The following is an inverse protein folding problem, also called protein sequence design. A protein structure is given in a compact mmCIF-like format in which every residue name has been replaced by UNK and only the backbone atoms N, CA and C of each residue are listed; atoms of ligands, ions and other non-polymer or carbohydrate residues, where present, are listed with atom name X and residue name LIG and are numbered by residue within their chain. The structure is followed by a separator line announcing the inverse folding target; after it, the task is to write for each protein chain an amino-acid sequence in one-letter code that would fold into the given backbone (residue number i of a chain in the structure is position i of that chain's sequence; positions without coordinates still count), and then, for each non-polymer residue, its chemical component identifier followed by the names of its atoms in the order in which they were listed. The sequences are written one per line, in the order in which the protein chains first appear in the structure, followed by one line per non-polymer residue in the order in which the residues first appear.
data_IF_038722773949
#
_entry.id   IF_038722773949
#
_cell.length_a   1.000
_cell.length_b   1.000
_cell.length_c   1.000
_cell.angle_alpha   90.00
_cell.angle_beta   90.00
_cell.angle_gamma   90.00
#
_symmetry.space_group_name_H-M   'P 1'
#
loop_
_entity.id
_entity.type
_entity.pdbx_description
1 polymer ?
#
# COMPACT_ATOMS: atom_id res chain seq x y z
N UNK A 1 2.23 4.90 -3.05
CA UNK A 1 2.82 5.04 -1.88
C UNK A 1 2.90 4.05 -1.56
N UNK A 2 2.31 3.33 -0.79
CA UNK A 2 2.07 1.99 0.04
C UNK A 2 1.81 1.36 -0.52
N UNK A 3 0.69 1.55 -1.57
CA UNK A 3 0.63 0.28 -3.18
C UNK A 3 1.68 0.00 -3.79
N UNK A 4 2.67 0.72 -3.98
CA UNK A 4 4.43 0.68 -4.41
C UNK A 4 5.09 -0.23 -3.57
N UNK A 5 5.16 0.14 -2.27
CA UNK A 5 5.48 -0.71 -1.25
C UNK A 5 5.24 -2.12 -0.94
N UNK A 6 3.92 -2.12 -1.05
CA UNK A 6 3.53 -3.54 -1.25
C UNK A 6 3.53 -4.48 -1.95
N UNK A 7 4.31 -4.39 -3.24
CA UNK A 7 3.64 -4.67 -4.44
C UNK A 7 2.41 -5.28 -4.44
N UNK A 8 1.11 -4.14 -4.49
CA UNK A 8 -0.03 -4.43 -4.65
C UNK A 8 -0.36 -3.56 -6.17
N UNK A 9 0.33 -3.14 -6.39
CA UNK A 9 0.77 -2.79 -7.98
C UNK A 9 1.80 -2.01 -7.95
N UNK A 10 2.47 -1.70 -9.28
CA UNK A 10 3.89 -1.12 -9.38
C UNK A 10 3.69 0.10 -10.65
N UNK A 11 3.82 1.25 -9.67
CA UNK A 11 3.22 2.51 -11.28
C UNK A 11 3.82 3.59 -10.66
N UNK A 12 4.23 4.64 -11.70
CA UNK A 12 4.82 5.60 -11.17
C UNK A 12 3.96 7.20 -11.16
N UNK A 13 2.30 6.91 -11.96
CA UNK A 13 1.32 7.47 -11.72
C UNK A 13 0.34 7.12 -10.97
N UNK A 14 -0.39 8.06 -10.34
CA UNK A 14 -1.44 7.74 -9.90
C UNK A 14 -2.20 6.98 -10.61
N UNK A 15 -2.57 7.09 -11.75
CA UNK A 15 -4.00 6.72 -12.65
C UNK A 15 -3.50 5.39 -13.31
N UNK A 16 -2.38 5.13 -13.00
CA UNK A 16 -1.42 3.53 -13.43
C UNK A 16 -1.70 2.77 -12.20
N UNK A 17 -1.38 3.46 -11.49
CA UNK A 17 -1.46 2.69 -9.93
C UNK A 17 -3.19 1.94 -9.92
N UNK A 18 -4.24 3.57 -10.04
CA UNK A 18 -5.26 3.24 -9.72
C UNK A 18 -5.73 2.02 -10.67
N UNK A 19 -5.72 1.61 -12.00
CA UNK A 19 -5.88 0.55 -13.01
C UNK A 19 -5.34 -0.61 -12.35
N UNK A 20 -4.39 -0.31 -11.91
CA UNK A 20 -3.22 -1.75 -11.41
C UNK A 20 -4.28 -2.31 -10.13
N UNK A 21 -4.87 -1.38 -9.38
CA UNK A 21 -5.58 -1.74 -8.17
C UNK A 21 -6.49 -2.91 -8.38
N UNK A 22 -7.25 -1.64 -9.47
CA UNK A 22 -8.91 -2.38 -9.77
C UNK A 22 -8.88 -3.48 -10.08
N UNK A 23 -7.49 -4.16 -10.72
CA UNK A 23 -7.65 -5.16 -11.18
C UNK A 23 -7.16 -6.60 -10.00
N UNK A 24 -6.36 -6.15 -9.03
CA UNK A 24 -5.90 -6.76 -8.05
C UNK A 24 -6.97 -6.93 -6.86
N UNK A 25 -8.02 -5.96 -6.76
CA UNK A 25 -8.96 -5.73 -5.78
C UNK A 25 -10.61 -5.80 -6.84
N UNK A 26 -11.74 -6.43 -5.65
CA UNK A 26 -12.53 -7.09 -6.21
C UNK A 26 -13.17 -5.58 -6.09
N UNK A 27 -14.07 -5.03 -7.08
CA UNK A 27 -14.82 -4.04 -7.13
C UNK A 27 -15.89 -3.74 -6.21
N UNK A 28 -16.31 -4.49 -5.51
CA UNK A 28 -17.20 -4.77 -4.12
C UNK A 28 -15.94 -3.81 -2.63
N UNK A 29 -14.86 -4.02 -2.72
CA UNK A 29 -13.90 -3.64 -1.71
C UNK A 29 -13.05 -2.06 -2.35
N UNK A 30 -13.68 -1.69 -3.38
CA UNK A 30 -12.34 -0.57 -3.95
C UNK A 30 -12.39 0.49 -2.79
N UNK A 31 -13.66 1.15 -2.72
CA UNK A 31 -14.18 2.44 -1.43
C UNK A 31 -13.28 1.95 0.03
N UNK A 32 -13.48 0.33 0.44
CA UNK A 32 -12.74 0.10 1.93
C UNK A 32 -11.26 -0.06 1.61
N UNK A 33 -10.72 -0.79 0.34
CA UNK A 33 -9.15 -0.43 0.21
C UNK A 33 -9.07 0.87 -0.07
N UNK A 34 -9.56 1.94 -0.46
CA UNK A 34 -9.06 3.14 -0.76
C UNK A 34 -8.70 3.90 0.53
N UNK A 35 -9.78 3.54 1.71
CA UNK A 35 -9.28 4.04 2.90
C UNK A 35 -8.17 2.94 4.05
N UNK A 36 -8.51 2.05 3.77
CA UNK A 36 -7.23 1.09 4.50
C UNK A 36 -5.94 1.35 4.02
N UNK A 37 -5.63 1.84 2.62
CA UNK A 37 -4.14 2.05 1.82
C UNK A 37 -3.67 3.41 2.83
N UNK A 38 -4.78 4.65 2.89
CA UNK A 38 -4.87 6.09 3.41
C UNK A 38 -4.42 5.87 4.51
N UNK A 39 -5.15 5.41 5.53
CA UNK A 39 -4.95 4.96 6.89
C UNK A 39 -3.83 4.10 7.35
N UNK A 40 -3.18 3.29 6.30
CA UNK A 40 -2.04 2.76 6.44
C UNK A 40 -1.02 3.43 6.31
N UNK A 41 -0.95 4.46 5.10
CA UNK A 41 0.41 5.12 4.82
C UNK A 41 0.12 5.81 6.00
N UNK A 42 -0.40 6.52 6.42
CA UNK A 42 -1.24 7.56 7.79
C UNK A 42 -0.19 7.48 9.14
N UNK A 43 -0.79 6.05 8.85
CA UNK A 43 -0.18 5.87 10.63
C UNK A 43 0.80 4.71 10.71
N UNK A 44 0.98 4.32 10.06
CA UNK A 44 1.90 3.10 9.72
C UNK A 44 3.59 3.18 8.64
N UNK A 45 2.90 3.15 7.52
CA UNK A 45 4.03 3.05 6.25
C UNK A 45 3.83 4.90 5.92
N UNK A 46 4.41 5.59 6.80
CA UNK A 46 4.93 6.80 6.76
C UNK A 46 5.88 6.92 5.72
N UNK A 47 5.69 7.93 5.33
CA UNK A 47 6.79 9.07 3.94
C UNK A 47 8.43 8.63 4.38
N UNK A 48 8.48 9.08 6.06
CA UNK A 48 9.83 8.83 5.73
C UNK A 48 9.63 8.19 7.68
N UNK A 49 10.64 7.35 7.80
CA UNK A 49 10.92 6.19 8.83
C UNK A 49 9.74 5.36 8.94
N UNK A 50 9.34 4.19 7.99
CA UNK A 50 8.22 3.67 8.50
C UNK A 50 8.05 2.41 9.80
N UNK A 51 7.32 2.47 9.99
CA UNK A 51 7.06 1.60 11.85
C UNK A 51 6.71 0.27 11.10
N UNK A 52 8.22 -0.50 10.00
CA UNK A 52 7.86 -1.67 10.12
C UNK A 52 7.80 -2.92 10.57
N UNK A 53 7.93 -2.56 12.01
CA UNK A 53 8.54 -3.53 12.62
C UNK A 53 7.18 -3.57 13.53
N UNK A 54 6.24 -2.64 13.43
CA UNK A 54 4.79 -2.61 13.97
C UNK A 54 3.54 -3.06 13.38
N UNK A 55 4.12 -2.99 11.69
CA UNK A 55 3.43 -3.80 10.64
C UNK A 55 2.84 -4.72 10.61
N UNK A 56 1.76 -5.02 11.21
CA UNK A 56 1.14 -6.36 10.55
C UNK A 56 1.11 -6.65 9.21
N UNK A 57 1.51 -6.59 8.15
CA UNK A 57 1.93 -6.74 6.97
C UNK A 57 3.25 -6.59 6.81
N UNK A 58 4.23 -7.14 7.62
CA UNK A 58 5.91 -6.37 7.43
C UNK A 58 6.55 -7.97 7.42
N UNK A 59 5.54 -9.38 7.26
CA UNK A 59 6.16 -10.66 7.26
C UNK A 59 6.07 -10.91 5.19
N UNK A 60 4.52 -10.13 5.28
CA UNK A 60 4.12 -10.23 3.63
C UNK A 60 5.12 -9.05 2.81
N UNK A 61 5.28 -7.94 3.71
CA UNK A 61 6.31 -7.16 2.84
C UNK A 61 7.12 -6.72 2.32
N UNK A 62 7.50 -6.90 0.77
CA UNK A 62 8.65 -6.81 -0.06
C UNK A 62 10.04 -5.61 0.68
N UNK A 63 9.23 -4.36 0.92
CA UNK A 63 10.10 -3.64 1.37
C UNK A 63 9.99 -3.47 2.55
N UNK A 64 9.95 -4.36 3.48
CA UNK A 64 9.45 -4.10 5.36
C UNK A 64 11.26 -3.95 5.39
N UNK A 65 12.21 -2.54 6.00
CA UNK A 65 13.22 -2.63 7.07
C UNK A 65 14.52 -2.06 5.44
N UNK A 66 13.81 -2.03 4.64
CA UNK A 66 14.87 -1.25 3.02
C UNK A 66 14.12 0.35 2.94
N UNK A 67 13.19 1.05 3.87
CA UNK A 67 12.99 1.91 3.29
C UNK A 67 12.64 2.68 4.68
#
# INVERSE_FOLDING_TARGET
RVSNRLKLGIAKTPEEMEQKLQKAIPKKDWAAAHHWLIYHGRRVCKARKPLCNECFLNHLCPSAGKV
#
